data_IF_530044471570
#
_entry.id   IF_530044471570
#
_cell.length_a   1.000
_cell.length_b   1.000
_cell.length_c   1.000
_cell.angle_alpha   90.00
_cell.angle_beta   90.00
_cell.angle_gamma   90.00
#
_symmetry.space_group_name_H-M   'P 1'
#
loop_
_entity.id
_entity.type
_entity.pdbx_description
1 polymer ?
#
# COMPACT_ATOMS: atom_id res chain seq x y z
N UNK A 1 -6.23 11.15 0.55
CA UNK A 1 -5.48 11.13 0.98
C UNK A 1 -4.65 11.24 -0.41
N UNK A 2 -4.12 12.60 -0.04
CA UNK A 2 -2.99 13.21 -0.99
C UNK A 2 -1.22 12.99 -1.12
N UNK A 3 -1.32 11.57 -1.10
CA UNK A 3 -0.06 11.30 -0.96
C UNK A 3 1.39 11.99 -0.53
N UNK A 4 0.87 12.69 0.81
CA UNK A 4 1.36 13.59 1.68
C UNK A 4 2.20 12.91 2.20
N UNK A 5 2.65 11.78 2.83
CA UNK A 5 3.19 10.82 3.90
C UNK A 5 4.64 11.89 4.73
N UNK A 6 5.17 12.49 4.00
CA UNK A 6 6.04 13.40 4.29
C UNK A 6 5.95 14.62 5.51
N UNK A 7 3.99 14.96 5.46
CA UNK A 7 3.74 16.32 5.49
C UNK A 7 3.61 16.48 6.90
N UNK A 8 3.47 14.94 7.74
CA UNK A 8 3.51 14.81 8.99
C UNK A 8 2.01 14.99 9.91
N UNK A 9 1.07 14.87 9.22
CA UNK A 9 -0.34 15.77 9.81
C UNK A 9 -1.29 14.44 10.04
N UNK A 10 -1.82 14.67 11.52
CA UNK A 10 -3.13 13.44 11.53
C UNK A 10 -3.75 14.75 11.95
N UNK A 11 -5.57 13.65 12.37
CA UNK A 11 -6.37 14.27 13.11
C UNK A 11 -7.12 13.40 13.77
N UNK A 12 -7.57 13.72 15.09
CA UNK A 12 -8.32 13.08 16.01
C UNK A 12 -9.96 13.55 16.28
N UNK A 13 -11.05 13.12 15.43
CA UNK A 13 -11.80 13.25 16.03
C UNK A 13 -12.85 12.37 17.10
N UNK A 14 -13.67 13.74 17.87
CA UNK A 14 -14.17 12.93 19.00
C UNK A 14 -15.74 12.96 19.07
N UNK A 15 -16.42 12.54 19.27
CA UNK A 15 -17.84 12.84 19.40
C UNK A 15 -17.87 13.59 21.18
N UNK A 16 -19.34 14.06 20.72
CA UNK A 16 -19.35 15.32 22.17
C UNK A 16 -19.47 14.68 23.49
N UNK A 17 -19.47 13.65 23.24
CA UNK A 17 -19.63 12.31 24.69
C UNK A 17 -17.95 12.11 25.03
N UNK A 18 -16.85 12.40 24.33
CA UNK A 18 -15.89 12.29 24.38
C UNK A 18 -14.96 13.19 25.01
N UNK A 19 -15.22 14.20 24.80
CA UNK A 19 -15.07 15.68 25.75
C UNK A 19 -13.64 15.50 26.19
N UNK A 20 -14.29 14.86 27.68
CA UNK A 20 -13.06 14.66 28.53
C UNK A 20 -11.92 13.75 27.77
N UNK A 21 -11.78 13.00 26.87
CA UNK A 21 -10.90 12.02 26.24
C UNK A 21 -10.00 13.15 25.26
N UNK A 22 -10.76 13.87 24.61
CA UNK A 22 -10.07 15.30 23.89
C UNK A 22 -9.58 16.18 24.60
N UNK A 23 -9.52 16.58 25.70
CA UNK A 23 -9.00 17.28 26.70
C UNK A 23 -7.68 16.58 27.16
N UNK A 24 -7.88 15.16 27.72
CA UNK A 24 -6.67 14.90 28.28
C UNK A 24 -5.52 14.34 27.06
N UNK A 25 -6.10 14.20 25.88
CA UNK A 25 -5.27 14.00 25.12
C UNK A 25 -4.63 15.02 24.46
N UNK A 26 -5.57 16.33 24.25
CA UNK A 26 -4.65 17.90 24.04
C UNK A 26 -3.89 17.68 25.17
N UNK A 27 -4.09 17.67 26.66
CA UNK A 27 -2.65 18.25 27.83
C UNK A 27 -1.46 17.06 27.54
N UNK A 28 -2.00 16.01 27.23
CA UNK A 28 -0.38 14.99 26.85
C UNK A 28 0.11 15.30 25.39
N UNK A 29 -0.71 15.91 24.37
CA UNK A 29 -0.61 16.31 23.49
C UNK A 29 0.60 17.29 23.21
N UNK A 30 0.27 18.28 24.39
CA UNK A 30 1.18 19.66 24.69
C UNK A 30 2.33 19.82 25.25
N UNK A 31 2.39 18.30 25.94
CA UNK A 31 3.41 18.52 26.80
C UNK A 31 4.57 17.75 26.66
N UNK A 32 3.67 16.17 25.15
CA UNK A 32 4.49 15.61 24.68
C UNK A 32 5.85 16.16 23.22
N UNK A 33 4.52 16.78 22.67
CA UNK A 33 5.34 17.34 21.15
C UNK A 33 4.47 18.84 21.08
N UNK A 34 4.99 19.72 20.46
CA UNK A 34 4.87 21.16 20.15
C UNK A 34 3.50 20.95 18.92
N UNK A 35 2.64 22.07 18.81
CA UNK A 35 2.20 21.88 17.26
C UNK A 35 2.59 21.75 16.10
N UNK A 36 1.49 20.89 15.30
CA UNK A 36 2.21 20.74 13.76
C UNK A 36 2.47 22.10 13.47
N UNK A 37 3.61 22.07 12.36
CA UNK A 37 4.30 23.05 11.80
C UNK A 37 3.32 23.92 10.77
N UNK A 38 3.07 25.51 11.21
CA UNK A 38 2.00 26.43 10.52
C UNK A 38 2.17 26.10 9.18
N UNK A 39 2.57 25.79 8.39
CA UNK A 39 2.57 25.53 6.90
C UNK A 39 2.08 24.49 6.57
N UNK A 40 2.48 23.08 7.38
CA UNK A 40 1.51 22.39 6.75
C UNK A 40 0.25 22.90 7.49
N UNK A 41 -0.54 22.97 8.65
CA UNK A 41 -1.69 23.35 9.14
C UNK A 41 -2.33 24.02 7.65
N UNK A 42 -1.90 25.18 6.97
CA UNK A 42 -2.06 25.88 5.68
C UNK A 42 -2.71 24.96 4.91
N UNK A 43 -1.62 24.36 4.46
CA UNK A 43 -2.03 22.82 3.61
C UNK A 43 -3.12 22.06 4.20
N UNK A 44 -3.13 21.54 5.52
CA UNK A 44 -4.18 20.83 5.87
C UNK A 44 -5.72 21.46 5.42
N UNK A 45 -5.48 22.71 5.43
CA UNK A 45 -7.09 23.64 5.34
C UNK A 45 -7.29 23.46 4.03
N UNK A 46 -6.29 23.61 2.79
CA UNK A 46 -6.68 23.68 1.41
C UNK A 46 -6.76 22.14 0.86
N UNK A 47 -6.41 21.42 1.72
CA UNK A 47 -6.91 20.24 1.43
C UNK A 47 -8.18 19.23 2.25
N UNK A 48 -8.99 20.19 2.78
CA UNK A 48 -10.16 19.55 3.78
C UNK A 48 -11.11 20.85 3.06
N UNK A 49 -10.35 21.91 2.82
CA UNK A 49 -11.59 22.52 1.93
C UNK A 49 -12.23 21.67 0.72
N UNK A 50 -13.33 22.20 0.29
CA UNK A 50 -14.39 21.93 -1.44
C UNK A 50 -12.50 22.18 -2.85
N UNK A 51 -12.04 20.93 -3.00
CA UNK A 51 -11.26 21.78 -4.27
C UNK A 51 -11.48 20.72 -5.49
N UNK A 52 -11.49 21.06 -6.15
CA UNK A 52 -11.81 20.39 -7.76
C UNK A 52 -10.21 19.35 -7.96
N UNK A 53 -9.45 19.97 -8.06
CA UNK A 53 -7.90 20.05 -8.33
C UNK A 53 -7.31 19.04 -7.18
N UNK A 54 -7.90 18.24 -6.09
CA UNK A 54 -7.60 17.39 -5.22
C UNK A 54 -8.40 16.65 -5.69
N UNK A 55 -10.01 16.70 -5.75
CA UNK A 55 -10.77 15.62 -6.09
C UNK A 55 -10.81 15.11 -7.60
N UNK A 56 -10.00 15.61 -8.60
CA UNK A 56 -9.42 15.60 -9.71
C UNK A 56 -8.61 14.69 -9.26
N UNK A 57 -7.18 15.01 -8.28
CA UNK A 57 -6.21 13.91 -8.01
C UNK A 57 -6.52 12.55 -7.68
N UNK A 58 -7.18 12.66 -6.68
CA UNK A 58 -7.80 11.76 -5.69
C UNK A 58 -8.24 10.53 -6.59
N UNK A 59 -9.21 11.21 -7.35
CA UNK A 59 -10.15 10.06 -8.20
C UNK A 59 -8.95 9.32 -9.08
N UNK A 60 -8.35 10.17 -10.20
CA UNK A 60 -7.28 9.62 -11.15
C UNK A 60 -6.33 8.64 -10.19
N UNK A 61 -5.66 8.99 -8.98
CA UNK A 61 -4.68 8.24 -8.16
C UNK A 61 -5.36 6.38 -7.76
N UNK A 62 -7.09 6.88 -7.61
CA UNK A 62 -7.95 5.77 -6.61
C UNK A 62 -8.19 4.79 -8.38
N UNK A 63 -8.66 5.43 -9.20
CA UNK A 63 -8.44 4.57 -10.87
C UNK A 63 -7.27 3.57 -11.34
N UNK A 64 -6.09 3.92 -11.16
CA UNK A 64 -4.93 3.54 -11.65
C UNK A 64 -4.71 2.20 -10.36
N UNK A 65 -4.88 2.82 -9.17
CA UNK A 65 -4.68 1.77 -7.92
C UNK A 65 -5.52 0.55 -8.07
N UNK A 66 -6.57 1.10 -8.59
CA UNK A 66 -8.17 0.04 -8.23
C UNK A 66 -7.98 -1.15 -9.72
N UNK A 67 -6.87 -0.70 -10.85
CA UNK A 67 -6.59 -1.21 -11.99
C UNK A 67 -5.24 -2.38 -11.32
N UNK A 68 -4.38 -1.89 -11.04
CA UNK A 68 -3.15 -2.31 -10.28
C UNK A 68 -3.24 -2.80 -9.24
N UNK A 69 -3.92 -3.24 -8.22
CA UNK A 69 -4.12 -4.12 -7.37
C UNK A 69 -4.79 -5.07 -7.54
N UNK A 70 -5.85 -5.57 -8.43
CA UNK A 70 -6.22 -7.14 -8.70
C UNK A 70 -5.32 -7.61 -9.97
N UNK A 71 -4.81 -6.70 -10.59
CA UNK A 71 -3.96 -7.64 -11.31
C UNK A 71 -2.82 -7.99 -10.58
N UNK A 72 -2.63 -7.57 -10.07
CA UNK A 72 -1.04 -8.01 -8.83
C UNK A 72 -1.67 -9.35 -8.42
N UNK A 73 -2.88 -8.95 -7.59
CA UNK A 73 -3.34 -9.98 -7.27
C UNK A 73 -3.55 -11.36 -7.98
N UNK A 74 -3.98 -10.75 -9.00
CA UNK A 74 -4.18 -12.34 -10.08
C UNK A 74 -3.00 -12.91 -10.00
N UNK A 75 -2.02 -12.52 -10.33
CA UNK A 75 -0.58 -13.26 -10.72
C UNK A 75 0.08 -13.90 -9.64
N UNK A 76 -0.52 -13.54 -8.42
CA UNK A 76 0.21 -13.81 -7.40
C UNK A 76 -0.73 -15.24 -7.20
N UNK A 77 -2.26 -15.05 -7.19
CA UNK A 77 -3.06 -16.32 -7.43
C UNK A 77 -2.85 -17.53 -8.20
N UNK A 78 -2.12 -16.63 -9.27
CA UNK A 78 -1.99 -17.82 -10.61
C UNK A 78 -1.03 -18.91 -10.22
N UNK A 79 -0.33 -18.13 -9.41
CA UNK A 79 1.20 -19.15 -8.70
C UNK A 79 0.63 -19.82 -7.54
N UNK A 80 -0.55 -20.30 -6.77
CA UNK A 80 -0.66 -20.31 -5.57
C UNK A 80 -0.85 -19.88 -3.92
N UNK A 81 -0.64 -18.84 -4.65
CA UNK A 81 -0.49 -17.90 -3.20
C UNK A 81 -1.93 -17.39 -3.22
N UNK A 82 -2.53 -17.75 -2.09
CA UNK A 82 -3.81 -16.70 -1.68
C UNK A 82 -3.42 -15.28 -1.26
N UNK A 83 -4.85 -14.60 -1.61
CA UNK A 83 -4.51 -13.19 -1.85
C UNK A 83 -6.57 -12.62 -1.66
N UNK A 84 -6.09 -12.03 -0.35
CA UNK A 84 -7.95 -11.16 -0.85
C UNK A 84 -7.95 -10.22 -1.66
N UNK A 85 -9.33 -10.26 -2.31
CA UNK A 85 -9.32 -9.01 -3.91
C UNK A 85 -9.10 -7.57 -2.63
N UNK A 86 -8.16 -6.59 -3.18
CA UNK A 86 -8.10 -5.38 -2.52
C UNK A 86 -8.97 -4.35 -2.75
N UNK A 87 -9.98 -3.76 -1.97
CA UNK A 87 -10.72 -2.92 -1.77
C UNK A 87 -10.46 -1.81 -1.34
N UNK A 88 -9.33 -1.59 -1.39
CA UNK A 88 -8.66 -0.55 -0.76
C UNK A 88 -7.50 -0.44 -0.06
N UNK A 89 -6.81 0.95 0.60
CA UNK A 89 -5.49 1.02 0.15
C UNK A 89 -4.60 0.90 -0.66
N UNK A 90 -3.24 0.67 -0.42
CA UNK A 90 -2.43 0.40 -1.03
C UNK A 90 -1.21 -0.80 -0.92
N UNK A 91 -2.02 -1.80 -0.42
CA UNK A 91 -1.34 -2.95 0.06
C UNK A 91 -1.85 -4.30 -0.46
N UNK A 92 -1.24 -5.32 -0.62
CA UNK A 92 -1.73 -6.61 -0.60
C UNK A 92 -1.47 -7.65 0.91
N UNK A 93 -2.43 -8.27 0.84
CA UNK A 93 -1.89 -9.54 2.13
C UNK A 93 -1.84 -10.74 1.53
N UNK A 94 -0.84 -11.31 1.37
CA UNK A 94 -0.88 -12.32 0.56
C UNK A 94 -0.44 -13.38 1.56
N UNK A 95 -1.12 -15.00 1.54
CA UNK A 95 -0.85 -16.13 2.01
C UNK A 95 -0.15 -16.74 1.27
N UNK A 96 1.11 -17.18 1.60
CA UNK A 96 2.36 -18.13 0.87
C UNK A 96 1.85 -19.13 1.91
N UNK A 97 1.02 -20.06 2.22
CA UNK A 97 1.17 -21.28 3.41
C UNK A 97 0.70 -22.58 2.74
N UNK A 98 -0.34 -21.92 1.30
CA UNK A 98 -0.43 -23.25 0.57
C UNK A 98 0.94 -23.84 -0.52
N UNK A 99 1.65 -23.14 -0.23
CA UNK A 99 2.78 -23.28 -0.91
C UNK A 99 3.78 -24.15 0.13
N UNK A 100 3.59 -24.18 1.23
CA UNK A 100 4.76 -24.21 2.82
C UNK A 100 5.53 -25.65 2.17
N UNK A 101 4.91 -26.74 1.88
CA UNK A 101 5.96 -27.55 1.76
C UNK A 101 6.98 -27.29 0.62
N UNK A 102 7.10 -26.62 -0.62
CA UNK A 102 7.80 -26.25 -1.15
C UNK A 102 8.45 -25.36 -0.42
N UNK A 103 8.10 -24.03 0.12
CA UNK A 103 9.42 -23.57 0.66
C UNK A 103 10.02 -23.89 2.14
N UNK A 104 9.19 -24.90 2.69
CA UNK A 104 9.91 -25.64 3.69
C UNK A 104 11.80 -26.47 3.00
N UNK A 105 11.05 -26.72 2.07
CA UNK A 105 11.67 -28.00 1.24
C UNK A 105 12.90 -27.01 1.03
N UNK A 106 13.28 -25.25 1.32
CA UNK A 106 14.22 -24.35 0.65
C UNK A 106 14.35 -23.79 1.79
N UNK A 107 14.17 -24.49 3.00
CA UNK A 107 14.44 -24.11 4.31
C UNK A 107 13.86 -22.48 5.23
N UNK A 108 12.64 -22.23 4.19
CA UNK A 108 12.07 -20.95 4.30
C UNK A 108 10.44 -21.64 5.35
N UNK A 109 10.30 -21.50 6.18
CA UNK A 109 9.38 -22.15 7.42
C UNK A 109 8.42 -21.04 7.88
N UNK A 110 9.30 -19.86 8.17
CA UNK A 110 8.58 -18.75 8.84
C UNK A 110 8.52 -17.15 8.10
N UNK A 111 7.27 -16.50 7.95
CA UNK A 111 7.15 -15.03 7.31
C UNK A 111 8.34 -14.32 6.87
N UNK A 112 9.20 -14.05 8.50
CA UNK A 112 10.69 -13.44 8.67
C UNK A 112 11.38 -14.01 7.12
N UNK A 113 11.73 -15.18 7.36
CA UNK A 113 12.68 -16.38 6.71
C UNK A 113 12.13 -15.61 5.07
N UNK A 114 10.83 -15.97 4.56
CA UNK A 114 10.42 -15.59 3.61
C UNK A 114 10.49 -14.35 2.88
N UNK A 115 10.41 -13.22 3.50
CA UNK A 115 10.76 -11.72 2.79
C UNK A 115 12.26 -11.96 3.28
N UNK A 116 13.42 -12.37 3.85
CA UNK A 116 14.67 -12.04 3.67
C UNK A 116 15.19 -13.32 2.35
N UNK A 117 14.41 -14.13 2.05
CA UNK A 117 15.00 -14.82 1.02
C UNK A 117 14.37 -14.27 -0.02
N UNK A 118 13.34 -13.62 -0.57
CA UNK A 118 13.03 -13.09 -1.32
C UNK A 118 13.13 -11.86 -1.36
N UNK A 119 13.80 -11.37 -0.74
CA UNK A 119 14.60 -9.87 -0.65
C UNK A 119 16.20 -10.34 -1.66
N UNK A 120 16.82 -10.99 -0.78
CA UNK A 120 18.14 -11.84 -1.18
C UNK A 120 18.14 -12.58 -2.83
N UNK A 121 17.27 -13.38 -3.23
CA UNK A 121 16.97 -14.16 -3.99
C UNK A 121 16.42 -13.62 -5.26
N UNK A 122 15.30 -12.73 -5.29
CA UNK A 122 14.22 -12.14 -5.75
C UNK A 122 14.63 -10.80 -6.18
N UNK A 123 15.20 -10.00 -5.23
CA UNK A 123 15.58 -8.61 -4.96
C UNK A 123 13.88 -7.98 -4.84
N UNK A 124 13.67 -8.70 -4.19
CA UNK A 124 11.65 -8.27 -3.92
C UNK A 124 11.81 -8.07 -2.67
N UNK A 125 11.62 -6.24 -2.00
CA UNK A 125 11.14 -6.24 -0.45
C UNK A 125 9.70 -6.48 -0.06
N UNK A 126 9.36 -6.81 0.98
CA UNK A 126 8.62 -6.69 1.61
C UNK A 126 8.40 -7.46 3.39
N UNK A 127 7.38 -6.75 4.05
CA UNK A 127 6.98 -7.00 5.12
C UNK A 127 6.60 -8.50 5.64
N UNK A 128 7.10 -9.28 6.17
CA UNK A 128 6.61 -10.27 7.10
C UNK A 128 5.35 -10.05 7.71
N UNK A 129 4.44 -10.99 7.76
CA UNK A 129 2.90 -11.03 8.55
C UNK A 129 3.39 -10.82 10.31
N UNK A 130 4.50 -11.48 10.48
CA UNK A 130 4.94 -10.97 11.81
C UNK A 130 5.19 -9.82 12.34
N UNK A 131 5.62 -8.94 11.76
CA UNK A 131 4.98 -7.54 11.82
C UNK A 131 3.73 -7.04 11.91
N UNK A 132 2.69 -7.38 11.80
CA UNK A 132 1.49 -7.34 11.77
C UNK A 132 0.61 -8.03 12.71
N UNK A 133 1.68 -9.13 13.85
CA UNK A 133 1.02 -9.66 14.78
C UNK A 133 0.64 -11.18 14.25
N UNK A 134 0.86 -11.30 13.42
CA UNK A 134 0.28 -12.79 12.70
C UNK A 134 1.54 -13.90 13.10
N UNK A 135 1.25 -15.26 13.52
CA UNK A 135 2.37 -16.01 14.38
C UNK A 135 3.13 -16.32 12.98
N UNK A 136 3.93 -16.73 13.71
CA UNK A 136 5.73 -16.72 13.12
C UNK A 136 5.55 -17.98 11.48
N UNK A 137 4.77 -18.88 11.92
CA UNK A 137 5.02 -20.02 11.20
C UNK A 137 3.80 -20.06 9.95
N UNK A 138 2.96 -18.76 10.32
CA UNK A 138 1.98 -18.16 9.04
C UNK A 138 2.68 -17.61 7.96
N UNK A 139 2.75 -18.25 6.86
CA UNK A 139 3.75 -17.44 5.74
C UNK A 139 2.75 -16.23 4.78
N UNK A 140 2.47 -15.40 5.70
CA UNK A 140 1.90 -13.94 4.85
C UNK A 140 3.07 -12.94 5.35
N UNK A 141 2.91 -12.12 4.45
CA UNK A 141 3.23 -10.63 4.14
C UNK A 141 2.53 -9.32 3.70
N UNK A 142 3.24 -7.95 3.83
CA UNK A 142 2.64 -7.17 3.33
C UNK A 142 2.84 -6.45 2.00
N UNK A 143 2.75 -6.78 0.93
CA UNK A 143 3.60 -5.87 -0.04
C UNK A 143 2.28 -4.62 -0.87
N UNK A 144 3.19 -3.47 -0.80
CA UNK A 144 2.87 -2.06 -1.39
C UNK A 144 3.38 -1.86 -2.53
N UNK A 145 2.16 -1.75 -3.32
CA UNK A 145 2.06 -1.61 -4.91
C UNK A 145 2.20 -0.13 -5.30
N UNK A 146 3.20 0.79 -4.43
CA UNK A 146 3.19 2.26 -5.26
C UNK A 146 4.44 2.70 -5.62
N UNK A 147 5.43 1.27 -5.84
CA UNK A 147 6.44 1.63 -6.31
C UNK A 147 7.12 1.94 -7.68
N UNK A 148 6.23 3.33 -8.08
CA UNK A 148 6.48 3.58 -9.32
C UNK A 148 6.36 5.27 -9.25
N UNK A 149 6.69 6.09 -10.77
CA UNK A 149 6.37 7.15 -10.90
C UNK A 149 5.06 7.94 -10.79
N UNK A 150 4.20 8.04 -9.77
CA UNK A 150 3.52 8.89 -9.23
C UNK A 150 2.58 9.82 -10.66
N UNK A 151 3.83 10.74 -10.60
CA UNK A 151 3.73 11.95 -11.51
C UNK A 151 3.24 12.00 -13.00
N UNK A 152 4.43 10.82 -13.53
CA UNK A 152 4.32 10.36 -14.60
C UNK A 152 3.09 9.96 -14.89
N UNK A 153 2.44 9.15 -13.97
CA UNK A 153 1.14 7.74 -14.07
C UNK A 153 -0.31 8.74 -14.40
N UNK A 154 0.06 9.60 -13.59
CA UNK A 154 -0.93 10.66 -13.43
C UNK A 154 -1.04 11.45 -14.67
N UNK A 155 -0.05 12.00 -15.00
CA UNK A 155 -0.34 12.91 -16.55
C UNK A 155 -0.56 11.97 -17.49
N UNK A 156 -0.49 10.50 -17.64
CA UNK A 156 -0.75 9.90 -18.68
C UNK A 156 -2.29 9.38 -18.22
N UNK A 157 -2.88 9.55 -17.03
CA UNK A 157 -3.64 9.48 -17.25
C UNK A 157 -5.02 10.43 -17.05
N UNK A 158 -4.59 11.47 -16.86
CA UNK A 158 -5.04 12.66 -17.80
C UNK A 158 -5.19 13.23 -19.33
N UNK A 159 -4.50 12.27 -19.50
CA UNK A 159 -4.53 12.77 -21.26
C UNK A 159 -5.90 12.02 -21.62
N UNK A 160 -5.97 10.74 -20.66
CA UNK A 160 -7.49 9.90 -21.15
C UNK A 160 -8.18 10.32 -20.57
N UNK A 161 -9.87 10.09 -21.61
CA UNK A 161 -11.15 10.54 -21.06
C UNK A 161 -10.86 9.92 -19.72
N UNK A 162 -12.16 10.51 -19.10
CA UNK A 162 -12.50 10.23 -17.50
C UNK A 162 -12.85 8.98 -17.06
N UNK A 163 -13.77 8.28 -18.17
CA UNK A 163 -14.33 7.03 -18.33
C UNK A 163 -13.58 5.99 -18.82
N UNK A 164 -12.14 6.39 -19.27
CA UNK A 164 -11.40 5.31 -20.01
C UNK A 164 -11.23 4.27 -18.83
N UNK A 165 -10.67 2.88 -19.22
CA UNK A 165 -10.39 1.94 -18.35
C UNK A 165 -8.92 2.02 -18.38
N UNK A 166 -8.25 1.91 -17.09
CA UNK A 166 -6.74 1.74 -16.62
C UNK A 166 -6.57 0.03 -17.30
N UNK A 167 -5.86 -0.49 -18.74
CA UNK A 167 -5.99 -1.66 -18.87
C UNK A 167 -4.11 -2.16 -18.51
N UNK A 168 -4.25 -3.43 -19.15
CA UNK A 168 -2.72 -4.00 -18.65
C UNK A 168 -1.88 -3.40 -19.59
N UNK A 169 -1.90 -2.89 -20.58
CA UNK A 169 -0.81 -1.49 -21.19
C UNK A 169 -0.24 -0.88 -20.79
N UNK A 170 -1.45 0.29 -20.24
CA UNK A 170 -1.16 1.16 -19.36
C UNK A 170 -0.41 1.30 -18.33
N UNK A 171 -0.82 -0.14 -16.91
CA UNK A 171 0.19 -0.69 -15.88
C UNK A 171 1.47 -0.91 -16.40
N UNK A 172 1.70 -1.54 -17.77
CA UNK A 172 3.04 -2.30 -17.71
C UNK A 172 3.96 -1.18 -18.22
N UNK A 173 3.55 0.02 -18.85
CA UNK A 173 3.87 1.21 -19.26
C UNK A 173 4.58 2.04 -17.80
N UNK A 174 3.24 2.39 -17.49
CA UNK A 174 3.12 3.43 -15.99
C UNK A 174 3.82 3.25 -14.82
N UNK A 175 3.31 1.66 -14.30
CA UNK A 175 3.17 1.46 -13.52
C UNK A 175 4.23 -0.23 -12.75
N UNK A 176 5.10 -0.09 -14.07
CA UNK A 176 6.06 -1.09 -14.42
C UNK A 176 6.85 -1.62 -12.78
N UNK A 177 7.19 -1.17 -12.04
CA UNK A 177 8.14 -1.46 -10.82
C UNK A 177 7.21 -2.57 -10.10
N UNK A 178 5.98 -2.42 -9.43
CA UNK A 178 5.46 -3.65 -9.01
C UNK A 178 5.31 -4.61 -9.91
N UNK A 179 4.88 -4.78 -11.15
CA UNK A 179 4.54 -5.66 -11.88
C UNK A 179 5.64 -6.34 -11.89
N UNK A 180 7.12 -5.81 -12.01
CA UNK A 180 7.82 -6.37 -12.15
C UNK A 180 8.16 -7.30 -11.02
N UNK A 181 8.29 -6.48 -9.84
CA UNK A 181 8.38 -7.36 -8.81
C UNK A 181 8.00 -8.34 -8.48
N UNK A 182 6.05 -8.75 -8.55
CA UNK A 182 5.14 -9.45 -8.30
C UNK A 182 5.78 -10.85 -9.45
N UNK A 183 5.79 -10.11 -10.85
CA UNK A 183 6.51 -11.08 -11.54
C UNK A 183 7.86 -12.16 -11.24
N UNK A 184 8.70 -11.60 -10.62
CA UNK A 184 9.71 -12.41 -10.00
C UNK A 184 9.54 -12.95 -8.80
N UNK A 185 8.65 -11.94 -7.76
CA UNK A 185 8.10 -12.86 -7.20
C UNK A 185 7.87 -14.34 -7.41
N UNK A 186 6.87 -14.31 -8.24
CA UNK A 186 6.10 -15.67 -8.94
C UNK A 186 6.97 -16.73 -9.40
N UNK A 187 7.71 -16.05 -10.04
CA UNK A 187 8.75 -17.22 -10.84
C UNK A 187 9.59 -17.66 -9.33
N UNK A 188 10.02 -16.84 -8.66
CA UNK A 188 11.05 -17.04 -7.64
C UNK A 188 9.84 -18.22 -6.89
N UNK A 189 9.03 -18.06 -6.25
CA UNK A 189 7.69 -19.22 -6.12
C UNK A 189 7.72 -20.36 -6.44
N UNK A 190 7.37 -20.01 -8.09
CA UNK A 190 7.45 -21.10 -8.61
C UNK A 190 9.04 -22.42 -8.95
N UNK A 191 9.98 -21.59 -8.63
CA UNK A 191 11.06 -22.85 -8.43
C UNK A 191 10.70 -23.68 -7.30
#
# INVERSE_FOLDING_TARGET
WCGAGGWRLGTFAFPRQLHWLLEAMSAVASETFTSTSAPIQYAAVAAFEPNIEIERYLWRTRHILRALGPELARRLRAVGVEVIEPVGGFYLFPDFSPLREKLAARGITTSDKLANRALEEAGVAFLPGTHFGRPREELTARLAYVNFDGATALAAAEQQPADAEIDLAFLQRYCEGPLTAVDRLCEWVAR
#
